data_IF_200010638384
#
_entry.id   IF_200010638384
#
_cell.length_a   1.000
_cell.length_b   1.000
_cell.length_c   1.000
_cell.angle_alpha   90.00
_cell.angle_beta   90.00
_cell.angle_gamma   90.00
#
_symmetry.space_group_name_H-M   'P 1'
#
loop_
_entity.id
_entity.type
_entity.pdbx_description
1 polymer ?
#
# COMPACT_ATOMS: atom_id res chain seq x y z
N UNK A 1 -26.34 -30.76 -10.87
CA UNK A 1 -25.21 -31.60 -10.10
C UNK A 1 -24.62 -31.13 -9.22
N UNK A 2 -24.52 -31.18 -7.91
CA UNK A 2 -23.32 -30.35 -7.29
C UNK A 2 -22.02 -30.99 -6.92
N UNK A 3 -20.98 -31.01 -7.34
CA UNK A 3 -19.68 -31.33 -7.29
C UNK A 3 -19.68 -31.12 -5.40
N UNK A 4 -19.26 -32.41 -5.03
CA UNK A 4 -18.82 -32.45 -3.44
C UNK A 4 -17.11 -32.42 -3.49
N UNK A 5 -16.78 -31.28 -2.85
CA UNK A 5 -15.41 -30.81 -1.90
C UNK A 5 -14.79 -31.98 -1.17
N UNK A 6 -13.70 -32.66 -1.59
CA UNK A 6 -13.11 -33.48 -1.09
C UNK A 6 -11.79 -33.37 0.48
N UNK A 7 -11.11 -31.90 0.21
CA UNK A 7 -10.09 -31.49 0.99
C UNK A 7 -9.66 -30.62 -0.02
N UNK A 8 -9.41 -29.55 1.22
CA UNK A 8 -8.68 -28.37 0.85
C UNK A 8 -7.07 -28.25 1.68
N UNK A 9 -5.79 -27.78 1.04
CA UNK A 9 -4.98 -27.58 1.56
C UNK A 9 -4.22 -26.21 0.88
N UNK A 10 -3.70 -25.15 1.69
CA UNK A 10 -3.16 -23.86 1.70
C UNK A 10 -1.59 -23.67 1.86
N UNK A 11 -0.99 -23.78 1.25
CA UNK A 11 0.43 -23.68 0.92
C UNK A 11 1.14 -22.38 0.79
N UNK A 12 1.37 -21.31 1.95
CA UNK A 12 2.09 -20.41 1.29
C UNK A 12 3.68 -20.78 0.53
N UNK A 13 3.45 -20.32 -0.86
CA UNK A 13 4.44 -21.18 -1.55
C UNK A 13 5.72 -20.08 -2.24
N UNK A 14 5.24 -18.47 -1.95
CA UNK A 14 6.24 -17.51 -2.46
C UNK A 14 5.90 -16.14 -2.32
N UNK A 15 7.44 -15.58 -1.80
CA UNK A 15 7.41 -13.95 -1.03
C UNK A 15 7.77 -13.44 -1.71
N UNK A 16 6.98 -12.58 -2.39
CA UNK A 16 7.98 -11.51 -2.66
C UNK A 16 7.86 -9.72 -2.34
N UNK A 17 8.64 -8.87 -2.61
CA UNK A 17 8.91 -7.65 -1.69
C UNK A 17 8.72 -6.34 -2.67
N UNK A 18 7.40 -6.10 -2.33
CA UNK A 18 6.93 -4.99 -3.75
C UNK A 18 7.36 -3.36 -2.96
N UNK A 19 7.25 -2.63 -4.00
CA UNK A 19 7.72 -1.04 -3.42
C UNK A 19 7.17 -0.61 -2.27
N UNK A 20 7.85 0.23 -1.55
CA UNK A 20 7.25 0.52 -0.20
C UNK A 20 7.65 -0.47 0.89
N UNK A 21 8.38 -1.14 0.95
CA UNK A 21 8.68 -2.39 1.74
C UNK A 21 7.12 -3.47 2.29
N UNK A 22 6.14 -2.97 1.16
CA UNK A 22 5.16 -4.44 1.01
C UNK A 22 5.40 -5.04 0.49
N UNK A 23 5.02 -6.72 1.40
CA UNK A 23 5.12 -7.70 1.20
C UNK A 23 4.17 -8.86 0.50
N UNK A 24 4.17 -9.11 -0.46
CA UNK A 24 3.29 -9.73 -1.40
C UNK A 24 3.42 -11.10 -0.94
N UNK A 25 2.32 -12.29 -0.44
CA UNK A 25 2.25 -13.90 -0.30
C UNK A 25 1.54 -14.18 -1.18
N UNK A 26 2.47 -15.40 -2.06
CA UNK A 26 1.41 -16.07 -3.14
C UNK A 26 0.63 -17.47 -2.25
N UNK A 27 -0.56 -17.61 -1.82
CA UNK A 27 -0.66 -18.50 -1.52
C UNK A 27 -1.35 -19.62 -1.87
N UNK A 28 -0.96 -20.79 -2.50
CA UNK A 28 -1.86 -21.95 -3.36
C UNK A 28 -2.50 -23.01 -2.92
N UNK A 29 -3.76 -22.75 -3.28
CA UNK A 29 -5.23 -23.55 -2.55
C UNK A 29 -5.03 -24.72 -3.67
N UNK A 30 -4.97 -25.64 -3.03
CA UNK A 30 -5.46 -26.86 -3.75
C UNK A 30 -6.91 -27.53 -3.42
N UNK A 31 -7.85 -27.53 -4.34
CA UNK A 31 -9.17 -28.14 -4.02
C UNK A 31 -9.10 -29.54 -4.78
N UNK A 32 -9.69 -30.66 -4.45
CA UNK A 32 -9.87 -31.72 -4.80
C UNK A 32 -11.01 -32.11 -4.93
N UNK A 33 -11.79 -32.59 -6.06
CA UNK A 33 -13.31 -32.55 -6.21
C UNK A 33 -13.49 -33.71 -6.96
N UNK A 34 -14.77 -34.58 -6.73
CA UNK A 34 -15.40 -35.73 -7.12
C UNK A 34 -16.11 -35.34 -8.08
N UNK A 35 -16.10 -36.17 -9.38
CA UNK A 35 -17.04 -36.38 -10.28
C UNK A 35 -18.11 -37.55 -10.63
N UNK A 36 -19.08 -37.61 -10.39
CA UNK A 36 -20.30 -38.89 -10.84
C UNK A 36 -20.35 -38.52 -12.25
N UNK A 37 -19.84 -39.83 -12.89
CA UNK A 37 -20.19 -40.21 -14.03
C UNK A 37 -21.55 -40.55 -14.10
N UNK A 38 -22.63 -40.54 -14.16
CA UNK A 38 -23.82 -41.34 -14.25
C UNK A 38 -24.25 -41.82 -16.01
N UNK A 39 -23.90 -42.88 -16.35
CA UNK A 39 -24.21 -43.45 -17.62
C UNK A 39 -24.86 -44.92 -17.02
N UNK A 40 -26.14 -45.46 -17.43
CA UNK A 40 -26.89 -46.18 -17.43
C UNK A 40 -26.27 -47.49 -17.62
N UNK A 41 -26.93 -48.59 -16.50
CA UNK A 41 -27.17 -49.72 -16.65
C UNK A 41 -24.95 -50.58 -16.56
N UNK A 42 -25.12 -50.66 -15.01
CA UNK A 42 -24.19 -51.83 -14.62
C UNK A 42 -22.40 -51.28 -14.98
N UNK A 43 -21.64 -50.56 -15.31
CA UNK A 43 -20.42 -50.22 -15.04
C UNK A 43 -20.59 -49.82 -13.49
N UNK A 44 -19.16 -50.06 -13.02
CA UNK A 44 -18.26 -49.87 -12.03
C UNK A 44 -17.90 -48.34 -12.19
N UNK A 45 -18.37 -47.29 -11.09
CA UNK A 45 -18.72 -46.08 -10.59
C UNK A 45 -17.24 -45.92 -10.47
N UNK A 46 -16.36 -45.76 -11.40
CA UNK A 46 -15.09 -45.21 -11.21
C UNK A 46 -15.37 -43.46 -11.00
N UNK A 47 -15.01 -43.08 -9.66
CA UNK A 47 -15.04 -41.88 -9.81
C UNK A 47 -13.57 -40.80 -10.22
N UNK A 48 -13.75 -40.29 -10.61
CA UNK A 48 -12.20 -39.18 -11.44
C UNK A 48 -12.32 -38.20 -10.37
N UNK A 49 -10.95 -38.31 -9.86
CA UNK A 49 -10.57 -37.53 -8.50
C UNK A 49 -10.19 -36.09 -9.87
N UNK A 50 -10.57 -34.98 -9.90
CA UNK A 50 -10.33 -33.49 -9.84
C UNK A 50 -9.84 -32.48 -8.95
N UNK A 51 -8.08 -32.38 -9.40
CA UNK A 51 -7.69 -31.40 -8.66
C UNK A 51 -7.52 -30.41 -9.32
N UNK A 52 -8.02 -28.78 -8.58
CA UNK A 52 -7.63 -27.66 -8.85
C UNK A 52 -6.93 -26.87 -8.05
N UNK A 53 -5.75 -26.15 -8.47
CA UNK A 53 -5.12 -25.14 -8.23
C UNK A 53 -5.35 -23.46 -8.47
N UNK A 54 -5.67 -23.28 -7.36
CA UNK A 54 -5.98 -21.49 -7.54
C UNK A 54 -5.11 -20.66 -6.72
N UNK A 55 -4.66 -19.23 -7.05
CA UNK A 55 -3.70 -18.58 -6.76
C UNK A 55 -4.54 -17.43 -6.14
N UNK A 56 -4.34 -17.50 -4.53
CA UNK A 56 -4.80 -15.94 -3.86
C UNK A 56 -3.45 -15.57 -3.73
N UNK A 57 -3.70 -14.10 -3.22
CA UNK A 57 -2.32 -13.08 -2.78
C UNK A 57 -3.15 -12.57 -1.48
N UNK A 58 -1.82 -12.52 -0.55
CA UNK A 58 -1.72 -11.68 0.65
C UNK A 58 -0.46 -10.84 0.64
N UNK A 59 -0.98 -9.00 1.32
CA UNK A 59 -0.05 -8.32 1.19
C UNK A 59 -0.35 -7.59 2.38
N UNK A 60 1.05 -7.27 2.74
CA UNK A 60 1.81 -6.70 4.35
C UNK A 60 2.47 -5.73 4.42
N UNK A 61 2.12 -4.86 4.88
CA UNK A 61 3.46 -3.63 5.55
C UNK A 61 4.14 -4.12 7.04
N UNK A 62 5.22 -4.69 6.83
CA UNK A 62 5.58 -5.05 7.80
C UNK A 62 4.54 -6.41 8.68
N UNK A 63 4.17 -6.20 9.53
CA UNK A 63 3.29 -7.49 10.05
C UNK A 63 2.08 -6.89 10.18
N UNK A 64 1.32 -5.80 9.63
CA UNK A 64 0.32 -5.54 9.13
C UNK A 64 -0.70 -6.07 7.90
N UNK A 65 -1.83 -6.06 7.89
CA UNK A 65 -2.16 -6.92 6.74
C UNK A 65 -2.89 -5.87 5.93
N UNK A 66 -3.02 -5.56 4.55
CA UNK A 66 -3.54 -4.65 3.39
C UNK A 66 -4.22 -4.94 2.58
N UNK A 67 -4.56 -6.37 2.34
CA UNK A 67 -5.73 -6.27 1.47
C UNK A 67 -5.19 -8.08 0.64
N UNK A 68 -6.50 -8.44 -0.23
CA UNK A 68 -6.07 -9.36 -1.11
C UNK A 68 -5.13 -8.98 -2.35
N UNK A 69 -6.13 -8.12 -2.94
CA UNK A 69 -6.10 -7.13 -4.54
C UNK A 69 -5.25 -5.92 -4.48
N UNK A 70 -4.17 -5.87 -5.63
CA UNK A 70 -3.72 -4.22 -5.55
C UNK A 70 -4.16 -3.26 -5.68
N UNK A 71 -5.73 -3.48 -5.25
CA UNK A 71 -6.06 -2.08 -5.58
C UNK A 71 -6.37 -1.62 -4.32
N UNK A 72 -6.87 -2.55 -3.49
CA UNK A 72 -7.03 -2.89 -1.78
C UNK A 72 -5.77 -2.60 -0.87
N UNK A 73 -4.75 -3.25 -1.77
CA UNK A 73 -3.34 -2.52 -1.14
C UNK A 73 -3.06 -1.24 -1.37
N UNK A 74 -3.32 -0.58 -2.48
CA UNK A 74 -2.91 0.86 -2.93
C UNK A 74 -4.20 1.60 -1.77
N UNK A 75 -5.52 1.06 -1.78
CA UNK A 75 -5.83 2.11 -0.86
C UNK A 75 -5.26 1.68 1.10
N UNK A 76 -5.44 0.89 0.96
CA UNK A 76 -4.44 0.64 2.59
C UNK A 76 -3.31 1.27 3.22
N UNK A 77 -2.64 1.57 2.15
CA UNK A 77 -1.33 1.70 1.92
C UNK A 77 -1.67 3.38 1.90
N UNK A 78 -2.37 4.00 0.87
CA UNK A 78 -2.29 5.50 1.11
C UNK A 78 -2.77 5.87 2.73
N UNK A 79 -4.03 5.13 3.31
CA UNK A 79 -4.81 5.37 3.81
C UNK A 79 -3.43 5.30 5.33
N UNK A 80 -2.98 4.68 5.33
CA UNK A 80 -1.60 4.37 6.19
C UNK A 80 -0.23 5.57 6.22
N UNK A 81 -0.30 6.03 4.69
CA UNK A 81 1.04 6.69 4.55
C UNK A 81 0.26 8.23 4.73
N UNK A 82 -1.34 8.45 5.10
CA UNK A 82 -1.79 9.50 5.37
C UNK A 82 -1.56 9.95 7.12
N UNK A 83 -1.94 8.49 8.20
CA UNK A 83 -1.49 8.22 9.20
C UNK A 83 0.19 8.84 9.44
N UNK A 84 1.03 8.35 8.72
CA UNK A 84 2.49 8.74 9.05
C UNK A 84 2.29 10.23 8.69
N UNK A 85 1.90 10.81 7.78
CA UNK A 85 2.04 11.92 7.22
C UNK A 85 1.36 13.30 8.83
N UNK A 86 0.38 12.23 9.49
CA UNK A 86 -0.58 12.85 10.35
C UNK A 86 0.59 13.37 11.71
N UNK A 87 1.77 12.08 11.89
CA UNK A 87 2.51 12.29 12.68
C UNK A 87 4.42 12.93 12.33
N UNK A 88 4.31 13.58 11.20
CA UNK A 88 5.25 14.06 10.66
C UNK A 88 6.49 13.31 10.21
N UNK A 89 5.77 11.72 10.40
CA UNK A 89 6.64 10.35 9.25
C UNK A 89 7.04 10.83 8.24
N UNK A 90 7.44 11.61 7.23
CA UNK A 90 7.00 12.35 5.98
C UNK A 90 8.00 10.98 5.17
N UNK A 91 9.00 10.19 6.21
CA UNK A 91 10.06 9.15 4.93
C UNK A 91 9.43 8.06 5.27
N UNK A 92 8.51 7.46 5.59
CA UNK A 92 7.87 6.18 6.01
C UNK A 92 6.63 5.91 5.35
N UNK A 93 5.60 7.64 5.56
CA UNK A 93 4.87 7.93 4.51
C UNK A 93 5.40 7.84 3.06
N UNK A 94 6.10 8.69 2.58
CA UNK A 94 6.82 8.28 1.27
C UNK A 94 6.74 6.85 0.69
N UNK A 95 7.61 6.10 1.28
CA UNK A 95 7.19 4.25 0.91
C UNK A 95 6.20 4.02 0.95
N UNK A 96 4.98 4.32 1.67
CA UNK A 96 3.67 3.91 1.73
C UNK A 96 3.07 4.82 0.69
N UNK A 97 3.25 6.07 0.00
CA UNK A 97 2.89 6.37 -0.81
C UNK A 97 2.90 5.89 -2.71
N UNK A 98 4.58 5.35 -2.05
CA UNK A 98 5.07 5.14 -3.24
C UNK A 98 4.08 3.41 -3.49
N UNK A 99 4.50 2.59 -2.66
CA UNK A 99 3.71 1.32 -2.42
C UNK A 99 2.45 1.81 -2.96
N UNK A 100 1.56 2.59 -2.92
CA UNK A 100 0.07 2.70 -3.61
C UNK A 100 0.02 2.59 -5.00
N UNK A 101 0.97 3.71 -5.23
CA UNK A 101 1.03 4.41 -6.73
C UNK A 101 1.73 3.15 -7.34
N UNK A 102 2.26 2.35 -7.41
CA UNK A 102 3.29 1.39 -7.88
C UNK A 102 2.63 0.13 -7.57
N UNK A 103 1.46 -0.15 -7.05
CA UNK A 103 0.73 -0.81 -6.75
C UNK A 103 -0.51 -1.26 -7.21
N UNK A 104 -1.54 -0.09 -7.51
CA UNK A 104 -2.48 -0.18 -7.80
C UNK A 104 -2.67 -0.62 -9.34
N UNK A 105 -3.83 -0.82 -10.38
CA UNK A 105 -4.18 -1.06 -11.44
C UNK A 105 -3.97 -0.02 -12.31
N UNK A 106 -2.86 -0.08 -13.28
CA UNK A 106 -3.43 0.73 -14.46
C UNK A 106 -4.88 1.27 -14.67
N UNK A 107 -5.05 2.84 -14.55
CA UNK A 107 -6.63 3.12 -15.17
C UNK A 107 -7.03 3.33 -13.76
N UNK A 108 -6.84 2.78 -12.55
CA UNK A 108 -7.75 3.02 -11.32
C UNK A 108 -7.91 4.30 -11.22
N UNK A 109 -9.33 4.46 -10.68
CA UNK A 109 -9.77 5.39 -10.30
C UNK A 109 -8.85 6.54 -9.60
N UNK A 110 -7.93 6.55 -8.44
CA UNK A 110 -7.62 6.86 -7.73
C UNK A 110 -5.72 6.86 -8.24
N UNK A 111 -5.52 6.04 -9.31
CA UNK A 111 -3.78 6.61 -9.27
C UNK A 111 -3.62 7.65 -9.71
N UNK A 112 -3.93 8.59 -10.25
CA UNK A 112 -3.46 10.29 -10.25
C UNK A 112 -3.92 10.60 -8.41
N UNK A 113 -4.14 10.49 -8.00
CA UNK A 113 -4.38 10.37 -6.37
C UNK A 113 -3.22 10.40 -5.75
N UNK A 114 -3.09 9.07 -5.96
CA UNK A 114 -1.62 8.22 -4.89
C UNK A 114 -0.54 8.88 -5.54
N UNK A 115 -0.75 8.87 -6.69
CA UNK A 115 0.92 9.86 -7.73
C UNK A 115 1.08 11.19 -7.04
N UNK A 116 -0.04 12.29 -7.05
CA UNK A 116 -0.10 13.48 -5.86
C UNK A 116 0.72 13.31 -5.17
N UNK A 117 -0.11 12.35 -4.46
CA UNK A 117 0.08 12.07 -2.63
C UNK A 117 1.73 11.81 -2.38
N UNK A 118 2.57 11.17 -3.36
CA UNK A 118 3.59 10.71 -3.15
C UNK A 118 4.38 12.10 -3.81
N UNK A 119 4.21 12.23 -4.76
CA UNK A 119 4.69 13.41 -5.54
C UNK A 119 5.09 14.45 -4.07
N UNK A 120 3.77 14.81 -3.74
CA UNK A 120 3.79 16.03 -2.48
C UNK A 120 4.68 15.46 -1.35
N UNK A 121 4.65 14.39 -1.29
CA UNK A 121 5.44 13.68 0.47
C UNK A 121 6.58 13.44 -0.36
N UNK A 122 7.46 13.20 -1.23
CA UNK A 122 8.80 13.65 -1.73
C UNK A 122 9.57 14.82 -1.12
N UNK A 123 8.21 15.79 -1.88
CA UNK A 123 8.74 17.02 -1.90
C UNK A 123 9.04 17.54 -0.01
N UNK A 124 8.26 17.22 0.72
CA UNK A 124 8.40 17.34 1.75
C UNK A 124 9.61 16.51 2.57
N UNK A 125 10.00 15.39 2.40
CA UNK A 125 11.46 14.69 2.94
C UNK A 125 11.84 15.86 2.96
N UNK A 126 12.33 16.23 1.20
CA UNK A 126 13.21 17.04 1.13
C UNK A 126 12.95 17.96 1.74
N UNK A 127 12.10 18.81 2.73
CA UNK A 127 11.73 19.79 2.95
C UNK A 127 12.83 19.38 4.49
N UNK A 128 11.35 18.75 5.01
CA UNK A 128 12.16 18.17 6.70
C UNK A 128 14.10 17.51 6.39
N UNK A 129 14.70 17.24 5.40
CA UNK A 129 16.05 17.13 5.59
C UNK A 129 16.66 19.11 5.75
N UNK A 130 16.69 19.91 4.85
CA UNK A 130 16.57 21.17 4.90
C UNK A 130 16.50 21.76 6.30
N UNK A 131 15.13 21.21 6.77
CA UNK A 131 14.71 21.96 8.18
C UNK A 131 16.35 21.13 9.19
N UNK A 132 16.44 19.96 9.24
CA UNK A 132 17.28 19.65 10.32
C UNK A 132 18.57 19.92 9.71
N UNK A 133 18.78 20.52 8.81
CA UNK A 133 20.27 21.13 8.70
C UNK A 133 20.33 22.56 8.15
N UNK A 134 18.86 23.17 9.03
CA UNK A 134 18.65 24.91 9.88
C UNK A 134 18.59 25.95 8.11
N UNK A 135 18.47 25.54 7.61
CA UNK A 135 18.20 26.32 5.98
C UNK A 135 16.53 26.40 6.38
N UNK A 136 15.95 27.06 6.80
CA UNK A 136 14.78 27.34 7.16
C UNK A 136 14.07 28.00 5.82
N UNK A 137 14.09 28.83 5.45
CA UNK A 137 14.03 29.61 3.88
C UNK A 137 14.07 28.56 2.93
N UNK A 138 14.65 27.46 2.85
CA UNK A 138 14.31 26.82 2.17
C UNK A 138 13.57 25.73 1.89
N UNK A 139 13.82 25.37 3.38
CA UNK A 139 12.42 24.39 3.68
C UNK A 139 10.78 25.15 3.59
N UNK A 140 10.97 26.32 3.63
CA UNK A 140 9.27 27.43 3.87
C UNK A 140 8.98 26.62 2.12
N UNK A 141 10.30 26.85 1.05
CA UNK A 141 9.82 26.97 0.13
C UNK A 141 9.18 25.40 -0.76
N UNK A 142 9.44 24.58 -0.09
CA UNK A 142 9.50 22.96 -0.26
C UNK A 142 8.32 22.98 0.42
N UNK A 143 8.16 23.20 1.53
CA UNK A 143 6.35 22.77 2.11
C UNK A 143 5.47 23.33 1.48
N UNK A 144 5.51 24.96 0.90
CA UNK A 144 4.53 25.68 0.24
C UNK A 144 4.80 24.64 -1.32
N UNK A 145 5.62 24.24 -2.01
CA UNK A 145 5.39 23.44 -3.65
C UNK A 145 4.72 21.87 -2.61
N UNK A 146 5.14 21.30 -1.80
CA UNK A 146 4.03 20.01 -0.87
C UNK A 146 2.82 20.67 -1.21
N UNK A 147 2.46 21.70 -0.36
CA UNK A 147 0.99 22.04 -0.30
C UNK A 147 0.39 22.51 -1.87
N UNK A 148 0.85 22.92 -2.71
CA UNK A 148 0.26 23.06 -4.11
C UNK A 148 0.10 22.05 -4.69
N UNK A 149 1.06 21.22 -4.61
CA UNK A 149 0.96 19.62 -5.34
C UNK A 149 0.12 18.72 -4.48
N UNK A 150 -0.27 18.84 -3.44
CA UNK A 150 -1.57 17.82 -2.98
C UNK A 150 -3.05 18.36 -3.38
N UNK A 151 -3.60 17.56 -3.75
CA UNK A 151 -5.30 17.91 -4.07
C UNK A 151 -5.87 17.17 -2.60
N UNK A 152 -5.46 16.42 -1.78
CA UNK A 152 -5.84 15.82 -0.28
C UNK A 152 -5.83 16.64 0.59
N UNK A 153 -6.87 17.01 1.09
CA UNK A 153 -7.19 17.87 2.08
C UNK A 153 -6.22 17.31 3.35
N UNK A 154 -6.04 16.04 3.95
CA UNK A 154 -5.30 15.90 5.26
C UNK A 154 -3.78 16.35 5.18
N UNK A 155 -3.18 16.10 3.51
CA UNK A 155 -1.52 16.63 3.20
C UNK A 155 -1.94 18.17 3.20
N UNK A 156 -2.74 18.71 2.52
CA UNK A 156 -2.67 19.87 2.74
C UNK A 156 -3.06 21.04 4.47
N UNK A 157 -3.25 20.15 5.01
CA UNK A 157 -3.89 20.12 6.84
C UNK A 157 -2.75 20.71 7.03
N UNK A 158 -1.71 19.07 6.58
CA UNK A 158 -0.53 19.32 7.47
C UNK A 158 0.74 19.72 6.94
N UNK A 159 0.60 20.12 5.57
CA UNK A 159 1.84 20.86 5.02
C UNK A 159 2.10 22.41 5.34
N UNK A 160 0.55 22.97 5.81
CA UNK A 160 0.30 24.14 6.11
C UNK A 160 0.92 23.87 7.88
N UNK A 161 0.54 23.21 8.79
CA UNK A 161 0.85 22.97 10.18
C UNK A 161 2.44 23.16 9.92
N UNK A 162 3.09 22.43 9.04
CA UNK A 162 4.64 22.33 8.94
C UNK A 162 5.09 23.71 8.77
N UNK A 163 4.69 24.75 8.01
CA UNK A 163 5.06 26.04 7.90
C UNK A 163 5.16 26.90 8.89
N UNK A 164 4.27 26.91 10.13
CA UNK A 164 4.03 27.20 11.30
C UNK A 164 5.57 26.61 12.38
N UNK A 165 5.67 24.93 12.33
CA UNK A 165 6.63 24.82 12.69
C UNK A 165 8.16 25.08 12.28
N UNK A 166 7.99 25.50 11.26
CA UNK A 166 9.32 25.64 10.60
C UNK A 166 9.51 27.27 10.93
N UNK A 167 9.03 28.29 10.96
CA UNK A 167 8.49 29.41 11.27
C UNK A 167 9.46 29.53 13.11
N UNK A 168 8.42 28.84 13.98
CA UNK A 168 8.97 29.00 15.39
C UNK A 168 10.30 28.06 15.71
N UNK A 169 10.63 27.49 14.71
CA UNK A 169 11.88 26.75 14.84
C UNK A 169 13.17 27.56 14.49
N UNK A 170 12.85 28.68 13.78
CA UNK A 170 13.57 29.97 13.05
C UNK A 170 13.56 30.99 13.92
N UNK A 171 12.86 31.12 14.24
CA UNK A 171 12.35 32.19 15.86
C UNK A 171 13.45 31.73 16.86
N UNK A 172 13.33 31.07 17.39
CA UNK A 172 13.98 29.99 18.66
C UNK A 172 15.67 29.80 18.53
N UNK A 173 15.85 29.56 16.50
CA UNK A 173 17.37 29.87 15.88
C UNK A 173 18.07 30.58 16.63
N UNK A 174 17.38 31.69 15.76
CA UNK A 174 17.51 33.11 15.91
C UNK A 174 17.70 33.66 17.67
N UNK A 175 17.03 33.41 18.71
CA UNK A 175 17.14 33.94 19.46
C UNK A 175 18.41 33.29 20.18
N UNK A 176 19.39 32.22 19.66
CA UNK A 176 20.26 31.42 20.61
C UNK A 176 21.56 31.83 19.69
N UNK A 177 21.36 32.96 19.10
CA UNK A 177 22.75 33.43 18.63
C UNK A 177 23.25 34.94 19.26
#
# INVERSE_FOLDING_TARGET
>A
MIPMLLSVKDEATKTELLPGAVTKYTIMTQTNTTTRIFAGVISLGLTELMTHYTESYRYFYGNEYLGDSENQVAVAANKKALEFCSLGEFEQAEKLFNAAYRTCANGYSDELNFKNSRDATTIAVEGQNLLNNGKFSETQAKFQKAYNLSDVSELYAKFSSYKNVVQIKAEKFAAKK
#
